data_IF_655687321368
#
_entry.id   IF_655687321368
#
_cell.length_a   1.000
_cell.length_b   1.000
_cell.length_c   1.000
_cell.angle_alpha   90.00
_cell.angle_beta   90.00
_cell.angle_gamma   90.00
#
_symmetry.space_group_name_H-M   'P 1'
#
loop_
_entity.id
_entity.type
_entity.pdbx_description
1 polymer ?
#
# COMPACT_ATOMS: atom_id res chain seq x y z
N UNK A 1 -24.07 -0.23 15.37
CA UNK A 1 -22.43 -0.27 15.57
C UNK A 1 -21.67 -1.07 16.28
N UNK A 2 -21.43 -2.37 14.94
CA UNK A 2 -20.81 -3.49 15.90
C UNK A 2 -19.12 -3.13 16.03
N UNK A 3 -18.78 -2.52 15.55
CA UNK A 3 -17.26 -2.23 15.84
C UNK A 3 -17.33 -0.44 16.64
N UNK A 4 -17.68 -0.01 17.49
CA UNK A 4 -17.79 1.16 17.98
C UNK A 4 -16.96 0.99 18.39
N UNK A 5 -16.78 -0.16 19.45
CA UNK A 5 -15.42 0.15 20.48
C UNK A 5 -14.00 0.17 19.87
N UNK A 6 -13.50 0.30 18.24
CA UNK A 6 -12.68 0.76 17.75
C UNK A 6 -12.93 1.85 17.29
N UNK A 7 -13.50 2.70 17.67
CA UNK A 7 -13.26 3.94 16.92
C UNK A 7 -13.44 5.53 18.74
N UNK A 8 -12.94 6.31 18.01
CA UNK A 8 -12.26 6.79 17.23
C UNK A 8 -10.74 6.18 16.69
N UNK A 9 -10.11 5.89 15.47
CA UNK A 9 -8.77 5.37 15.47
C UNK A 9 -7.81 6.64 14.55
N UNK A 10 -6.80 6.64 14.69
CA UNK A 10 -5.81 7.12 13.60
C UNK A 10 -4.91 6.20 13.20
N UNK A 11 -5.41 4.69 13.04
CA UNK A 11 -4.98 3.93 12.41
C UNK A 11 -5.54 3.40 10.84
N UNK A 12 -4.58 3.74 10.20
CA UNK A 12 -5.21 3.33 8.88
C UNK A 12 -4.87 1.57 8.33
N UNK A 13 -4.49 0.79 9.72
CA UNK A 13 -4.81 -0.77 9.24
C UNK A 13 -6.03 -1.16 10.22
N UNK A 14 -6.07 -0.11 10.97
CA UNK A 14 -7.60 -0.46 11.68
C UNK A 14 -9.09 -0.56 10.55
N UNK A 15 -8.76 1.00 9.22
CA UNK A 15 -9.32 1.65 8.73
C UNK A 15 -9.73 0.27 7.67
N UNK A 16 -8.35 0.32 6.62
CA UNK A 16 -8.04 -1.23 5.93
C UNK A 16 -8.64 -2.33 5.80
N UNK A 17 -8.62 -2.48 7.51
CA UNK A 17 -9.12 -4.15 7.93
C UNK A 17 -10.95 -3.68 7.77
N UNK A 18 -11.11 -2.89 7.69
CA UNK A 18 -12.95 -3.01 7.52
C UNK A 18 -13.42 -2.18 6.20
N UNK A 19 -12.53 -1.70 5.38
CA UNK A 19 -13.07 -0.86 4.16
C UNK A 19 -14.13 -1.47 3.17
N UNK A 20 -13.75 -2.92 3.13
CA UNK A 20 -14.33 -3.66 2.27
C UNK A 20 -15.67 -3.74 2.69
N UNK A 21 -15.74 -3.54 3.92
CA UNK A 21 -17.93 -3.61 4.74
C UNK A 21 -18.31 -2.34 3.89
N UNK A 22 -17.73 -1.15 3.16
CA UNK A 22 -18.80 -0.18 2.87
C UNK A 22 -20.05 -0.64 2.16
N UNK A 23 -20.81 -0.05 2.35
CA UNK A 23 -22.36 -0.61 1.76
C UNK A 23 -22.12 -0.54 -0.18
N UNK A 24 -22.78 -0.71 -0.55
CA UNK A 24 -22.39 -0.70 -2.22
C UNK A 24 -21.24 -0.79 -2.80
N UNK A 25 -20.13 -1.46 -2.20
CA UNK A 25 -18.91 -1.49 -2.83
C UNK A 25 -18.54 -2.74 -3.82
N UNK A 26 -17.92 -2.31 -5.00
CA UNK A 26 -18.12 -3.34 -5.96
C UNK A 26 -17.19 -4.72 -5.64
N UNK A 27 -17.45 -5.85 -6.03
CA UNK A 27 -16.66 -6.92 -5.69
C UNK A 27 -14.83 -6.64 -6.27
N UNK A 28 -14.70 -6.02 -7.63
CA UNK A 28 -13.84 -5.61 -7.69
C UNK A 28 -13.25 -3.87 -7.33
N UNK A 29 -12.20 -3.86 -6.20
CA UNK A 29 -12.22 -2.20 -5.68
C UNK A 29 -10.77 -1.99 -5.75
N UNK A 30 -10.43 -0.22 -6.20
CA UNK A 30 -9.21 -0.40 -5.99
C UNK A 30 -8.85 0.72 -4.88
N UNK A 31 -8.11 0.23 -3.77
CA UNK A 31 -7.54 1.21 -2.43
C UNK A 31 -6.62 1.60 -2.40
N UNK A 32 -6.26 3.13 -2.47
CA UNK A 32 -5.60 3.98 -2.32
C UNK A 32 -5.02 4.49 -1.32
N UNK A 33 -3.71 4.58 -0.89
CA UNK A 33 -3.67 5.69 0.45
C UNK A 33 -3.72 7.02 -0.19
N UNK A 34 -3.22 8.67 0.72
CA UNK A 34 -3.58 9.99 0.58
C UNK A 34 -2.58 10.49 -0.28
N UNK A 35 -0.82 9.35 0.19
CA UNK A 35 0.03 9.93 -0.54
C UNK A 35 -0.12 8.61 -2.05
N UNK A 36 -0.67 8.04 -2.76
CA UNK A 36 -1.03 7.19 -3.92
C UNK A 36 -1.75 8.31 -4.89
N UNK A 37 -0.68 8.53 -6.24
CA UNK A 37 -1.51 9.01 -7.74
C UNK A 37 -1.13 8.05 -8.26
N UNK A 38 -2.22 8.39 -9.82
CA UNK A 38 -2.58 8.11 -11.03
C UNK A 38 -1.49 9.47 -11.35
N UNK A 39 0.09 8.45 -12.06
CA UNK A 39 0.92 9.31 -12.92
C UNK A 39 0.48 9.50 -14.51
N UNK A 40 0.03 8.31 -15.06
CA UNK A 40 -0.32 8.23 -16.67
C UNK A 40 -1.74 7.31 -16.59
N UNK A 41 -2.34 7.57 -17.97
CA UNK A 41 -3.71 6.97 -17.72
C UNK A 41 -3.67 5.19 -17.80
N UNK A 42 -4.52 5.05 -16.76
CA UNK A 42 -5.19 3.48 -15.98
C UNK A 42 -6.26 3.15 -17.48
N UNK A 43 -5.61 1.70 -17.91
CA UNK A 43 -6.97 0.76 -17.89
C UNK A 43 -7.25 -0.37 -17.11
N UNK A 44 -8.18 -0.91 -17.09
CA UNK A 44 -8.97 -1.51 -15.98
C UNK A 44 -8.40 -3.04 -16.10
N UNK A 45 -7.52 -3.20 -16.89
CA UNK A 45 -6.39 -4.37 -17.30
C UNK A 45 -5.14 -4.43 -16.30
N UNK A 46 -4.86 -2.84 -16.05
CA UNK A 46 -3.87 -2.77 -16.02
C UNK A 46 -4.25 -2.81 -13.80
N UNK A 47 -5.53 -2.84 -13.62
CA UNK A 47 -5.53 -3.31 -12.36
C UNK A 47 -5.92 -4.60 -11.83
N UNK A 48 -6.90 -5.15 -12.87
CA UNK A 48 -7.58 -6.01 -13.19
C UNK A 48 -7.77 -7.23 -14.56
N UNK A 49 -6.91 -7.93 -14.79
CA UNK A 49 -7.03 -8.90 -15.65
C UNK A 49 -8.05 -10.05 -15.46
N UNK A 50 -10.01 -9.76 -16.22
CA UNK A 50 -10.77 -10.57 -15.65
C UNK A 50 -11.40 -9.88 -13.96
N UNK A 51 -10.91 -11.30 -13.45
CA UNK A 51 -11.19 -10.98 -12.01
C UNK A 51 -10.02 -11.66 -11.24
N UNK A 52 -8.84 -11.46 -11.87
CA UNK A 52 -7.75 -11.62 -11.02
C UNK A 52 -7.28 -10.19 -10.50
N UNK A 53 -6.61 -10.04 -9.69
CA UNK A 53 -5.95 -8.31 -9.05
C UNK A 53 -4.74 -8.68 -9.57
N UNK A 54 -4.21 -7.74 -10.29
CA UNK A 54 -2.78 -7.34 -11.08
C UNK A 54 -1.65 -6.68 -9.35
N UNK A 55 -1.19 -7.37 -9.44
CA UNK A 55 -0.70 -7.43 -8.02
C UNK A 55 0.88 -6.03 -8.51
N UNK A 56 1.37 -5.50 -7.60
CA UNK A 56 2.87 -4.73 -7.77
C UNK A 56 3.62 -4.98 -6.21
N UNK A 57 4.72 -5.30 -6.33
CA UNK A 57 5.52 -5.82 -5.00
C UNK A 57 6.59 -6.39 -5.52
N UNK A 58 7.22 -7.06 -4.91
CA UNK A 58 8.29 -7.69 -4.90
C UNK A 58 8.80 -9.17 -4.02
N UNK A 59 8.86 -10.22 -4.37
CA UNK A 59 9.48 -10.98 -3.36
C UNK A 59 10.74 -10.97 -2.41
N UNK A 60 10.61 -10.70 -1.34
CA UNK A 60 11.93 -10.83 -0.38
C UNK A 60 11.87 -11.56 0.70
N UNK A 61 13.54 -11.10 1.61
CA UNK A 61 13.67 -11.89 2.72
C UNK A 61 13.63 -11.07 3.51
N UNK A 62 12.79 -11.46 4.83
CA UNK A 62 12.57 -10.11 5.83
C UNK A 62 12.88 -11.00 7.11
N UNK A 63 13.55 -11.85 6.87
CA UNK A 63 13.71 -13.16 8.14
C UNK A 63 14.78 -12.50 9.41
N UNK A 64 15.94 -11.41 8.99
CA UNK A 64 16.41 -10.84 9.79
C UNK A 64 15.72 -9.98 10.62
N UNK A 65 15.03 -9.61 10.47
CA UNK A 65 14.44 -8.25 11.37
C UNK A 65 13.44 -9.17 12.18
N UNK A 66 13.04 -10.42 12.14
CA UNK A 66 12.70 -11.20 13.19
C UNK A 66 14.03 -11.42 14.57
N UNK A 67 15.08 -11.60 14.27
CA UNK A 67 16.25 -11.64 14.87
C UNK A 67 17.07 -10.60 15.88
N UNK A 68 16.20 -9.10 15.08
CA UNK A 68 16.97 -7.94 15.44
C UNK A 68 15.96 -7.40 16.55
N UNK A 69 16.07 -7.04 17.64
CA UNK A 69 15.22 -6.56 18.55
C UNK A 69 15.31 -4.96 18.49
N UNK A 70 16.15 -4.63 17.87
CA UNK A 70 16.44 -3.12 18.23
C UNK A 70 15.69 -2.71 16.66
N UNK A 71 15.11 -3.55 15.61
CA UNK A 71 14.67 -3.04 13.98
C UNK A 71 13.27 -2.89 14.41
N UNK A 72 12.30 -3.52 15.85
CA UNK A 72 11.48 -3.38 16.35
C UNK A 72 10.78 -2.46 16.50
N UNK A 73 11.91 -1.36 17.30
CA UNK A 73 11.63 0.39 17.52
C UNK A 73 11.91 1.06 17.03
N UNK A 74 12.39 0.93 15.35
CA UNK A 74 12.66 1.48 13.95
C UNK A 74 11.62 1.56 13.41
N UNK A 75 10.39 2.86 13.39
CA UNK A 75 9.50 3.36 12.95
C UNK A 75 9.64 2.61 11.22
N UNK A 76 10.65 2.94 10.67
CA UNK A 76 11.14 2.82 9.59
C UNK A 76 10.63 1.31 8.84
N UNK A 77 10.75 0.47 10.29
CA UNK A 77 10.46 -1.08 9.81
C UNK A 77 9.21 -1.48 10.01
N UNK A 78 7.99 -0.66 10.21
CA UNK A 78 6.80 -0.88 10.95
C UNK A 78 6.10 -1.53 9.62
N UNK A 79 6.21 -1.05 9.02
CA UNK A 79 5.89 -1.64 7.39
C UNK A 79 6.22 -3.00 7.20
N UNK A 80 7.37 -3.44 7.43
CA UNK A 80 7.73 -4.73 6.85
C UNK A 80 7.20 -5.67 8.10
N UNK A 81 7.20 -5.53 9.42
CA UNK A 81 6.55 -6.23 10.03
C UNK A 81 4.98 -6.71 10.16
N UNK A 82 4.56 -5.59 9.80
CA UNK A 82 3.04 -5.97 9.16
C UNK A 82 2.52 -6.47 8.14
N UNK A 83 3.65 -6.53 7.11
CA UNK A 83 4.16 -7.44 5.85
C UNK A 83 4.26 -8.82 6.37
N UNK A 84 5.47 -9.09 7.07
CA UNK A 84 5.94 -10.64 7.52
C UNK A 84 4.28 -11.02 8.64
N UNK A 85 3.78 -10.54 9.54
CA UNK A 85 2.29 -11.07 10.16
C UNK A 85 1.32 -11.02 9.14
N UNK A 86 1.48 -10.64 7.90
CA UNK A 86 0.29 -10.65 7.16
C UNK A 86 0.58 -11.93 6.09
N UNK A 87 1.95 -12.57 6.13
CA UNK A 87 2.20 -13.45 5.03
C UNK A 87 2.48 -14.57 5.84
N UNK A 88 2.98 -14.25 7.22
CA UNK A 88 2.58 -15.19 8.14
C UNK A 88 1.42 -16.43 7.99
N UNK A 89 0.19 -15.14 8.47
CA UNK A 89 -1.39 -15.61 8.20
C UNK A 89 -1.92 -16.30 7.19
N UNK A 90 -0.84 -16.17 6.27
CA UNK A 90 -1.66 -16.44 4.69
C UNK A 90 -0.55 -17.95 4.49
N UNK A 91 0.34 -18.03 5.25
CA UNK A 91 0.92 -19.61 5.68
C UNK A 91 2.26 -19.77 4.94
N UNK A 92 2.42 -18.55 4.58
CA UNK A 92 4.32 -17.90 3.89
C UNK A 92 4.87 -17.41 5.33
N UNK A 93 6.24 -17.79 4.99
CA UNK A 93 7.44 -17.65 5.61
C UNK A 93 8.26 -16.04 5.60
N UNK A 94 8.79 -15.76 6.47
CA UNK A 94 9.80 -14.13 6.20
C UNK A 94 10.83 -14.31 5.18
N UNK A 95 11.07 -15.43 4.86
CA UNK A 95 11.80 -16.09 4.21
C UNK A 95 11.77 -15.58 2.54
N UNK A 96 10.67 -16.02 1.93
CA UNK A 96 9.75 -15.84 1.02
C UNK A 96 8.58 -15.30 1.09
N UNK A 97 8.38 -13.73 1.04
CA UNK A 97 7.17 -13.41 1.10
C UNK A 97 6.71 -12.13 -0.15
N UNK A 98 5.43 -12.04 -0.37
CA UNK A 98 5.14 -10.88 -1.13
C UNK A 98 4.86 -9.49 -0.45
N UNK A 99 6.23 -9.05 -0.68
CA UNK A 99 6.43 -7.39 -0.36
C UNK A 99 5.38 -6.54 -1.33
N UNK A 100 4.12 -6.18 -1.08
CA UNK A 100 3.54 -5.46 -1.38
C UNK A 100 4.31 -4.30 -1.79
N UNK A 101 3.91 -3.76 -3.06
CA UNK A 101 4.30 -1.65 -3.45
C UNK A 101 3.48 -0.96 -2.60
N UNK A 102 4.35 -0.14 -2.28
CA UNK A 102 2.73 1.09 -1.70
C UNK A 102 2.67 2.39 -2.95
N UNK A 103 1.64 1.49 -3.35
CA UNK A 103 0.63 1.99 -4.60
C UNK A 103 -0.83 1.43 -4.90
N UNK A 104 -1.21 1.46 -5.78
CA UNK A 104 -2.96 1.13 -5.38
C UNK A 104 -2.91 0.00 -5.47
N UNK A 105 -3.83 -0.62 -4.54
CA UNK A 105 -4.00 -2.14 -4.45
C UNK A 105 -5.35 -2.39 -4.71
N UNK A 106 -5.64 -3.20 -6.02
CA UNK A 106 -6.52 -3.68 -6.47
C UNK A 106 -7.23 -5.42 -5.37
N UNK A 107 -8.64 -5.21 -5.05
CA UNK A 107 -9.00 -5.61 -4.08
C UNK A 107 -10.09 -6.26 -4.72
N UNK A 108 -10.77 -7.64 -4.04
CA UNK A 108 -11.68 -8.15 -4.25
C UNK A 108 -12.55 -8.50 -2.87
N UNK A 109 -13.83 -8.20 -3.34
CA UNK A 109 -14.60 -7.82 -1.90
C UNK A 109 -14.75 -9.20 -1.01
N UNK A 110 -14.90 -10.73 -2.07
CA UNK A 110 -15.83 -12.07 -1.63
C UNK A 110 -14.02 -12.38 -1.52
N UNK A 111 -12.55 -12.25 -0.92
CA UNK A 111 -11.78 -12.74 -0.74
C UNK A 111 -11.38 -11.58 0.63
N UNK A 112 -11.65 -10.79 0.85
CA UNK A 112 -11.68 -9.86 1.93
C UNK A 112 -12.65 -10.54 3.04
N UNK A 113 -13.75 -10.73 2.81
CA UNK A 113 -14.78 -11.69 3.33
C UNK A 113 -14.66 -12.84 3.72
N UNK A 114 -14.05 -13.27 2.58
CA UNK A 114 -13.32 -14.97 3.49
C UNK A 114 -12.48 -15.05 3.92
N UNK A 115 -11.52 -14.18 4.17
CA UNK A 115 -10.54 -13.74 5.03
C UNK A 115 -11.10 -13.40 6.18
N UNK A 116 -11.96 -12.44 6.68
CA UNK A 116 -12.45 -12.09 7.43
C UNK A 116 -13.26 -13.44 8.44
N UNK A 117 -13.93 -14.15 7.93
CA UNK A 117 -14.48 -15.27 8.42
C UNK A 117 -13.35 -16.11 8.48
N UNK A 118 -12.66 -16.44 8.16
CA UNK A 118 -11.52 -17.76 8.32
C UNK A 118 -10.57 -16.80 9.41
N UNK A 119 -10.88 -15.89 9.70
CA UNK A 119 -9.38 -14.97 10.52
C UNK A 119 -10.46 -13.98 11.66
N UNK A 120 -11.18 -14.20 11.65
CA UNK A 120 -12.33 -13.72 12.49
C UNK A 120 -11.96 -12.54 13.71
N UNK A 121 -10.93 -13.65 14.78
CA UNK A 121 -10.42 -12.83 15.83
C UNK A 121 -9.22 -12.40 15.88
N UNK A 122 -8.40 -12.65 14.88
CA UNK A 122 -7.77 -11.89 14.35
C UNK A 122 -7.72 -10.42 13.76
N UNK A 123 -8.58 -10.40 12.72
CA UNK A 123 -9.13 -9.07 12.64
C UNK A 123 -9.77 -8.29 13.40
N UNK A 124 -10.28 -8.63 14.64
CA UNK A 124 -11.00 -8.25 15.85
C UNK A 124 -9.58 -7.49 16.62
N UNK A 125 -8.44 -8.35 16.80
CA UNK A 125 -7.13 -7.99 17.35
C UNK A 125 -6.50 -6.77 16.63
N UNK A 126 -6.65 -6.96 15.43
CA UNK A 126 -6.28 -6.34 14.67
C UNK A 126 -6.57 -4.58 14.19
N UNK A 127 -8.41 -4.61 14.41
CA UNK A 127 -9.13 -2.94 14.50
C UNK A 127 -8.92 -2.44 15.89
N UNK A 128 -8.46 -3.12 17.42
CA UNK A 128 -8.77 -2.63 18.06
C UNK A 128 -7.53 -1.35 18.65
N UNK A 129 -6.13 -1.51 17.89
CA UNK A 129 -5.27 -0.35 18.12
C UNK A 129 -5.86 0.79 17.51
N UNK A 130 -5.70 2.04 18.02
CA UNK A 130 -6.06 3.31 18.07
C UNK A 130 -4.75 3.95 17.01
N UNK A 131 -3.53 3.77 17.48
CA UNK A 131 -2.03 3.98 17.01
C UNK A 131 -1.92 2.74 16.23
N UNK A 132 -0.74 2.50 15.22
CA UNK A 132 -0.03 1.47 14.70
C UNK A 132 0.45 0.92 15.98
N UNK A 133 0.62 -0.66 15.92
CA UNK A 133 1.03 -1.55 16.80
C UNK A 133 1.97 -2.85 16.13
N UNK A 134 2.95 -2.99 16.24
CA UNK A 134 3.51 -4.13 15.82
C UNK A 134 3.13 -5.61 15.50
N UNK A 135 1.91 -5.84 16.39
CA UNK A 135 1.12 -7.07 16.10
C UNK A 135 -0.08 -7.14 15.04
N UNK A 136 -0.17 -5.86 14.68
CA UNK A 136 -0.75 -5.82 13.35
C UNK A 136 -0.46 -6.29 12.06
N UNK A 137 -1.45 -6.89 10.91
CA UNK A 137 -0.91 -7.24 10.50
C UNK A 137 -1.30 -6.36 9.12
N UNK A 138 -0.86 -5.83 7.48
CA UNK A 138 -1.21 -5.23 6.81
C UNK A 138 -2.25 -6.38 5.83
N UNK A 139 -3.71 -5.52 5.75
CA UNK A 139 -4.68 -6.19 5.18
C UNK A 139 -4.53 -6.55 4.09
N UNK A 140 -4.05 -5.68 2.91
CA UNK A 140 -3.81 -5.57 1.40
C UNK A 140 -2.63 -6.57 1.68
N UNK A 141 -1.95 -6.37 2.38
CA UNK A 141 -0.87 -7.79 2.30
C UNK A 141 -1.28 -9.14 2.29
N UNK A 142 -2.36 -9.43 3.03
CA UNK A 142 -2.49 -10.59 3.72
C UNK A 142 -3.72 -10.95 2.59
N UNK A 143 -4.43 -9.89 2.59
CA UNK A 143 -5.32 -10.54 0.48
C UNK A 143 -4.56 -10.81 -0.67
N UNK A 144 -3.33 -9.65 -0.91
CA UNK A 144 -1.91 -10.42 -1.75
C UNK A 144 -1.69 -11.40 -1.49
N UNK A 145 -1.43 -12.31 -0.60
CA UNK A 145 -0.89 -13.27 -0.30
C UNK A 145 -1.77 -14.74 -0.63
N UNK A 146 -3.38 -13.97 0.19
CA UNK A 146 -4.35 -15.03 0.30
C UNK A 146 -4.60 -15.50 -1.53
N UNK A 147 -4.35 -14.38 -2.43
CA UNK A 147 -4.55 -14.26 -3.78
C UNK A 147 -3.24 -15.33 -4.10
N UNK A 148 -2.34 -15.46 -4.55
CA UNK A 148 -1.17 -15.86 -5.00
C UNK A 148 -1.04 -17.48 -4.62
N UNK A 149 -2.06 -17.46 -2.97
CA UNK A 149 -1.02 -19.03 -2.25
C UNK A 149 -2.93 -19.80 -2.99
N UNK A 150 -4.12 -19.55 -3.68
CA UNK A 150 -4.57 -19.86 -4.32
C UNK A 150 -4.77 -19.30 -6.41
N UNK A 151 -3.58 -19.40 -6.63
CA UNK A 151 -3.41 -19.16 -8.25
C UNK A 151 -4.18 -18.10 -8.85
N UNK A 152 -5.27 -16.77 -7.66
CA UNK A 152 -6.09 -16.11 -8.10
C UNK A 152 -5.77 -14.31 -8.22
N UNK A 153 -4.24 -14.79 -8.52
CA UNK A 153 -3.68 -13.55 -9.08
C UNK A 153 -3.03 -13.46 -10.30
N UNK A 154 -2.26 -12.27 -11.12
CA UNK A 154 -1.29 -12.20 -11.47
C UNK A 154 -0.27 -10.75 -11.12
N UNK A 155 0.80 -11.65 -10.64
CA UNK A 155 1.71 -10.60 -10.05
C UNK A 155 3.07 -9.77 -10.97
N UNK A 156 2.44 -8.95 -11.19
CA UNK A 156 3.06 -7.99 -12.11
C UNK A 156 4.69 -7.98 -12.13
N UNK A 157 5.36 -8.16 -12.84
CA UNK A 157 7.00 -8.29 -13.12
C UNK A 157 7.69 -7.17 -13.52
N UNK A 158 7.38 -5.84 -14.07
CA UNK A 158 7.69 -4.80 -14.31
C UNK A 158 7.33 -3.49 -13.35
N UNK A 159 8.34 -2.61 -13.18
CA UNK A 159 8.23 -1.51 -12.65
C UNK A 159 7.53 -0.70 -13.57
N UNK A 160 6.49 -0.63 -12.97
CA UNK A 160 5.24 0.46 -13.44
C UNK A 160 5.02 1.32 -12.37
N UNK A 161 6.01 1.59 -11.55
CA UNK A 161 5.67 2.79 -10.38
C UNK A 161 6.87 3.31 -9.79
N UNK A 162 6.96 4.34 -9.52
CA UNK A 162 7.60 5.43 -8.90
C UNK A 162 7.25 5.44 -7.48
N UNK A 163 8.43 5.20 -6.48
CA UNK A 163 8.03 5.34 -5.11
C UNK A 163 8.98 6.28 -4.04
N UNK A 164 8.64 7.53 -4.01
CA UNK A 164 9.36 8.45 -3.19
C UNK A 164 9.51 8.57 -1.65
N UNK A 165 10.03 7.73 -0.75
CA UNK A 165 9.99 7.58 0.30
C UNK A 165 10.71 8.80 1.56
N UNK A 166 9.78 8.90 2.90
CA UNK A 166 10.45 10.08 3.76
C UNK A 166 11.88 9.98 3.78
N UNK A 167 12.71 10.53 3.91
CA UNK A 167 14.19 10.96 3.77
C UNK A 167 15.05 10.32 2.93
N UNK A 168 14.22 9.79 1.72
CA UNK A 168 15.16 9.72 0.47
C UNK A 168 14.76 10.78 -0.66
N UNK A 169 14.41 11.69 -0.34
CA UNK A 169 14.36 13.57 -0.80
C UNK A 169 15.21 14.21 0.24
N UNK A 170 15.50 14.25 1.37
CA UNK A 170 16.69 14.52 2.38
C UNK A 170 17.92 13.73 2.25
N UNK A 171 17.96 12.77 2.06
CA UNK A 171 19.51 11.78 2.60
C UNK A 171 19.87 11.97 0.39
N UNK A 172 19.53 11.84 -0.06
CA UNK A 172 19.44 11.82 -1.54
C UNK A 172 19.82 12.93 -2.32
N UNK A 173 20.90 13.34 -2.99
CA UNK A 173 21.25 13.85 -3.88
C UNK A 173 19.90 14.51 -4.52
N UNK A 174 20.05 16.01 -4.94
CA UNK A 174 19.20 16.49 -5.21
C UNK A 174 18.72 16.09 -7.13
N UNK A 175 19.47 15.83 -7.26
CA UNK A 175 19.75 15.45 -8.95
C UNK A 175 19.14 14.29 -8.82
N UNK A 176 19.18 13.08 -7.86
CA UNK A 176 19.03 11.59 -8.19
C UNK A 176 17.15 11.63 -7.64
N UNK A 177 16.93 12.56 -7.22
CA UNK A 177 15.85 12.98 -6.74
C UNK A 177 14.72 13.54 -7.88
N UNK A 178 15.74 14.67 -8.44
CA UNK A 178 15.00 14.91 -10.28
C UNK A 178 15.28 14.06 -10.89
N UNK A 179 15.72 12.50 -10.67
CA UNK A 179 15.83 12.16 -12.48
C UNK A 179 14.39 11.10 -12.04
N UNK A 180 14.11 11.04 -10.39
CA UNK A 180 12.81 10.15 -9.89
C UNK A 180 11.55 10.63 -10.46
N UNK A 181 11.40 11.65 -10.05
CA UNK A 181 10.36 12.88 -10.58
C UNK A 181 10.29 12.88 -12.23
N UNK A 182 11.55 13.25 -13.01
CA UNK A 182 11.05 12.66 -14.39
C UNK A 182 11.25 11.53 -14.42
N UNK A 183 11.15 10.39 -14.26
CA UNK A 183 11.13 8.90 -14.40
C UNK A 183 9.30 8.95 -14.02
N UNK A 184 9.29 9.37 -13.52
CA UNK A 184 7.83 9.27 -12.72
C UNK A 184 6.69 9.90 -13.75
N UNK A 185 7.04 11.46 -14.29
CA UNK A 185 6.34 11.65 -16.19
C UNK A 185 6.70 10.63 -16.91
N UNK A 186 7.00 9.78 -17.14
CA UNK A 186 7.22 8.69 -18.24
C UNK A 186 5.62 7.98 -18.13
N UNK A 187 4.87 8.28 -19.31
CA UNK A 187 4.23 7.53 -19.37
C UNK A 187 3.77 5.81 -19.13
N UNK A 188 4.88 5.28 -18.74
CA UNK A 188 5.12 3.84 -18.53
C UNK A 188 5.19 3.65 -17.04
N UNK A 189 5.30 4.88 -16.23
CA UNK A 189 5.20 4.65 -14.65
C UNK A 189 3.41 5.06 -14.55
N UNK A 190 2.51 4.06 -14.14
CA UNK A 190 1.19 4.79 -14.02
C UNK A 190 0.82 5.09 -12.71
N UNK A 191 1.37 4.76 -11.41
CA UNK A 191 1.65 5.14 -9.80
C UNK A 191 2.98 5.59 -9.58
N UNK A 192 1.99 6.73 -8.79
CA UNK A 192 3.66 7.22 -8.08
C UNK A 192 2.82 7.52 -6.72
N UNK A 193 3.86 7.28 -5.56
CA UNK A 193 4.02 7.37 -4.05
C UNK A 193 4.85 8.18 -3.97
N UNK A 194 4.67 9.29 -3.09
CA UNK A 194 5.14 10.64 -2.19
C UNK A 194 4.99 10.37 -0.87
N UNK A 195 5.49 9.99 -0.07
CA UNK A 195 5.41 9.79 1.21
C UNK A 195 4.94 10.86 2.21
N UNK A 196 5.67 11.94 1.84
CA UNK A 196 5.37 13.14 2.65
C UNK A 196 6.31 14.17 1.67
N UNK A 197 5.03 14.72 0.93
CA UNK A 197 5.47 15.65 -0.02
C UNK A 197 6.09 17.37 0.63
N UNK A 198 5.51 17.50 1.68
CA UNK A 198 6.08 18.53 2.03
C UNK A 198 7.56 18.59 2.22
N UNK A 199 8.19 17.81 2.84
CA UNK A 199 9.66 17.13 3.48
C UNK A 199 10.24 17.43 1.94
N UNK A 200 9.62 16.69 0.67
CA UNK A 200 9.84 16.88 -0.54
C UNK A 200 10.14 18.43 -1.34
N UNK A 201 9.28 19.25 -1.10
CA UNK A 201 9.42 20.09 -1.01
C UNK A 201 10.37 20.92 -0.82
N UNK A 202 11.22 20.78 0.18
CA UNK A 202 12.37 21.40 1.11
C UNK A 202 13.86 21.20 0.23
N UNK A 203 13.91 19.57 -0.83
CA UNK A 203 14.65 19.46 -1.01
C UNK A 203 14.37 19.91 -3.00
N UNK A 204 13.34 19.81 -2.92
CA UNK A 204 12.63 20.60 -4.63
C UNK A 204 11.62 21.27 -4.69
N UNK A 205 11.99 22.85 -4.69
CA UNK A 205 10.99 24.00 -4.72
C UNK A 205 10.24 23.63 -5.82
N UNK A 206 8.42 23.63 -5.76
CA UNK A 206 8.23 23.55 -6.98
C UNK A 206 7.62 22.20 -6.96
N UNK A 207 7.73 21.07 -6.33
CA UNK A 207 7.22 19.26 -5.96
C UNK A 207 6.13 19.52 -6.60
N UNK A 208 5.05 20.25 -5.51
CA UNK A 208 3.85 20.32 -5.40
C UNK A 208 3.50 20.75 -7.12
N UNK A 209 3.84 22.08 -7.86
CA UNK A 209 4.00 22.03 -8.41
C UNK A 209 3.44 21.11 -9.56
N UNK A 210 4.89 20.63 -9.98
CA UNK A 210 4.84 19.31 -10.55
C UNK A 210 3.86 18.23 -10.47
N UNK A 211 4.07 17.93 -9.21
CA UNK A 211 2.87 16.90 -9.03
C UNK A 211 1.57 17.05 -9.85
N UNK A 212 0.47 18.31 -9.27
CA UNK A 212 -0.05 18.83 -10.11
C UNK A 212 -0.48 18.65 -11.64
N UNK A 213 1.43 19.31 -12.39
CA UNK A 213 0.79 18.49 -13.62
C UNK A 213 0.95 17.61 -14.05
N UNK A 214 1.66 16.14 -13.72
CA UNK A 214 2.07 15.50 -13.96
C UNK A 214 0.48 14.25 -13.22
N UNK A 215 -0.25 14.42 -12.72
CA UNK A 215 -1.72 14.04 -12.11
C UNK A 215 -2.55 14.86 -13.12
N UNK A 216 -2.70 15.60 -14.00
CA UNK A 216 -3.60 16.66 -14.80
C UNK A 216 -4.34 17.79 -14.03
N UNK A 217 -3.73 18.40 -13.18
CA UNK A 217 -3.95 19.65 -12.44
C UNK A 217 -5.61 19.35 -12.36
N UNK A 218 -5.85 19.75 -10.56
CA UNK A 218 -7.30 20.17 -10.47
C UNK A 218 -7.56 21.63 -10.62
N UNK A 219 -8.46 21.63 -11.88
CA UNK A 219 -9.63 22.34 -12.37
C UNK A 219 -10.69 22.78 -11.17
N UNK A 220 -10.51 23.11 -9.75
CA UNK A 220 -11.53 23.12 -9.49
C UNK A 220 -12.12 24.29 -9.84
N UNK A 221 -13.71 23.77 -10.22
CA UNK A 221 -14.86 24.44 -11.35
C UNK A 221 -14.82 25.56 -10.12
N UNK A 222 -14.73 26.63 -10.98
CA UNK A 222 -15.46 27.92 -10.39
C UNK A 222 -16.95 27.30 -9.56
N UNK A 223 -17.10 28.09 -8.94
CA UNK A 223 -18.54 27.95 -8.05
C UNK A 223 -19.76 28.55 -8.82
#
# INVERSE_FOLDING_TARGET
>A
DEFSAALPTFNSLTIESMIWRIQGLSEHFMYFNDDVFLSAPLLPTDVFEGSLPVLRGKWVDYSELLYLPEKREDPAKFNHFMQINAALLAGFDAKKLFASAHVVHPIRLSIMAELFDKYHATFLENIKYRFRDLRQFSPQGLHNHACIASEKAIVHTEDDYIHIVSGQGIGRPQIETLALLQKASSPENKFLCINDLPQLETVIPHAREWLRNVVGGFTVGAP
#
